data_IF_924335575941
#
_entry.id   IF_924335575941
#
_cell.length_a   1.000
_cell.length_b   1.000
_cell.length_c   1.000
_cell.angle_alpha   90.00
_cell.angle_beta   90.00
_cell.angle_gamma   90.00
#
_symmetry.space_group_name_H-M   'P 1'
#
loop_
_entity.id
_entity.type
_entity.pdbx_description
1 polymer ?
#
# COMPACT_ATOMS: atom_id res chain seq x y z
N UNK A 1 7.65 38.60 16.09
CA UNK A 1 6.05 39.52 16.48
C UNK A 1 4.82 38.17 16.03
N UNK A 2 4.22 38.31 17.11
CA UNK A 2 2.94 37.71 17.41
C UNK A 2 1.77 37.74 16.36
N UNK A 3 1.22 37.01 15.81
CA UNK A 3 0.31 37.21 14.95
C UNK A 3 -0.98 37.03 16.02
N UNK A 4 -1.63 38.40 16.53
CA UNK A 4 -3.24 38.39 16.68
C UNK A 4 -4.10 37.84 16.40
N UNK A 5 -4.48 36.57 16.64
CA UNK A 5 -5.87 35.65 15.54
C UNK A 5 -6.77 36.24 16.40
N UNK A 6 -7.96 36.66 15.59
CA UNK A 6 -9.47 37.32 15.89
C UNK A 6 -10.24 36.20 17.39
N UNK A 7 -10.62 36.76 17.91
CA UNK A 7 -11.76 36.33 19.00
C UNK A 7 -12.12 35.15 18.31
N UNK A 8 -12.56 33.28 18.47
CA UNK A 8 -13.34 32.69 18.01
C UNK A 8 -14.93 33.26 18.80
N UNK A 9 -15.54 33.72 17.65
CA UNK A 9 -17.09 33.55 18.21
C UNK A 9 -17.26 32.18 18.48
N UNK A 10 -18.29 31.62 19.56
CA UNK A 10 -18.82 30.56 20.05
C UNK A 10 -20.31 30.27 18.62
N UNK A 11 -20.16 29.36 18.02
CA UNK A 11 -20.77 28.65 16.79
C UNK A 11 -22.62 28.91 17.90
N UNK A 12 -23.12 29.57 16.87
CA UNK A 12 -24.94 29.46 17.48
C UNK A 12 -25.32 27.86 18.06
N UNK A 13 -26.16 28.11 18.68
CA UNK A 13 -26.96 26.74 19.20
C UNK A 13 -27.45 25.13 18.52
N UNK A 14 -28.08 26.22 17.71
CA UNK A 14 -28.36 25.65 16.33
C UNK A 14 -27.73 24.60 15.32
N UNK A 15 -26.15 25.46 15.28
CA UNK A 15 -25.23 24.99 14.17
C UNK A 15 -24.80 23.68 15.41
N UNK A 16 -24.41 24.00 16.34
CA UNK A 16 -23.96 22.78 17.57
C UNK A 16 -24.78 21.36 17.30
N UNK A 17 -26.31 21.85 17.37
CA UNK A 17 -26.77 21.17 17.17
C UNK A 17 -27.04 19.66 16.30
N UNK A 18 -27.17 20.39 15.04
CA UNK A 18 -27.16 19.93 13.83
C UNK A 18 -25.53 19.11 13.30
N UNK A 19 -24.67 19.50 14.37
CA UNK A 19 -23.29 18.63 13.59
C UNK A 19 -22.85 17.41 14.61
N UNK A 20 -24.37 17.52 15.44
CA UNK A 20 -23.87 16.45 16.70
C UNK A 20 -24.57 14.66 15.46
N UNK A 21 -23.76 14.14 15.52
CA UNK A 21 -24.25 12.86 14.97
C UNK A 21 -25.11 12.36 16.02
N UNK A 22 -26.17 11.60 14.97
CA UNK A 22 -26.98 11.11 15.51
C UNK A 22 -26.60 9.30 15.89
N UNK A 23 -26.42 9.38 17.53
CA UNK A 23 -26.04 8.41 17.86
C UNK A 23 -27.60 8.32 18.84
N UNK A 24 -28.45 8.42 19.19
CA UNK A 24 -30.03 7.69 19.79
C UNK A 24 -31.26 7.38 18.55
N UNK A 25 -31.10 6.21 18.11
CA UNK A 25 -32.66 5.80 17.74
C UNK A 25 -32.37 4.69 16.94
N UNK A 26 -31.98 3.43 18.09
CA UNK A 26 -32.49 1.99 17.73
C UNK A 26 -32.43 1.39 19.16
N UNK A 27 -33.47 1.48 19.93
CA UNK A 27 -33.88 1.03 21.03
C UNK A 27 -35.74 0.89 21.54
N UNK A 28 -36.15 0.15 20.87
CA UNK A 28 -37.32 -0.53 21.21
C UNK A 28 -37.86 -1.98 20.34
N UNK A 29 -37.76 -2.66 20.81
CA UNK A 29 -38.81 -3.44 21.87
C UNK A 29 -38.26 -4.71 21.83
N UNK A 30 -39.33 -6.39 22.99
CA UNK A 30 -38.25 -6.80 24.12
C UNK A 30 -38.35 -7.94 24.48
N UNK A 31 -37.86 -8.29 25.89
CA UNK A 31 -38.17 -9.82 26.21
C UNK A 31 -37.09 -10.96 26.26
N UNK A 32 -36.12 -11.38 27.26
CA UNK A 32 -36.86 -11.95 28.49
C UNK A 32 -35.50 -12.33 29.35
N UNK A 33 -35.37 -11.79 30.85
CA UNK A 33 -35.08 -11.99 32.07
C UNK A 33 -33.71 -13.21 32.18
N UNK A 34 -32.62 -12.45 33.29
CA UNK A 34 -32.18 -13.50 33.63
C UNK A 34 -31.54 -12.44 34.92
N UNK A 35 -31.77 -12.36 36.09
CA UNK A 35 -30.89 -11.55 36.89
C UNK A 35 -29.55 -11.93 37.66
N UNK A 36 -29.05 -11.29 37.88
CA UNK A 36 -27.98 -10.84 39.32
C UNK A 36 -27.43 -9.58 38.87
N UNK A 37 -27.46 -9.09 40.11
CA UNK A 37 -26.60 -7.07 40.50
C UNK A 37 -25.43 -7.43 41.17
N UNK A 38 -25.30 -5.78 41.57
CA UNK A 38 -23.93 -5.54 42.04
C UNK A 38 -23.32 -4.96 41.32
N UNK A 39 -22.33 -3.58 41.02
CA UNK A 39 -22.26 -2.67 42.15
C UNK A 39 -22.03 -1.44 41.90
N UNK A 40 -22.70 -0.60 42.07
CA UNK A 40 -22.10 1.15 42.17
C UNK A 40 -20.63 2.13 42.35
N UNK A 41 -20.25 2.47 42.00
CA UNK A 41 -19.40 3.30 42.07
C UNK A 41 -19.16 4.79 41.09
N UNK A 42 -19.61 5.61 41.26
CA UNK A 42 -18.77 6.94 40.66
C UNK A 42 -17.60 7.27 41.92
N UNK A 43 -16.67 7.75 41.58
CA UNK A 43 -15.77 8.59 41.88
C UNK A 43 -15.20 9.75 41.04
N UNK A 44 -15.69 10.99 41.40
CA UNK A 44 -15.89 12.32 41.15
C UNK A 44 -14.21 12.15 42.51
N UNK A 45 -13.26 12.51 41.41
CA UNK A 45 -11.87 13.06 42.12
C UNK A 45 -11.48 14.36 41.65
N UNK A 46 -11.49 15.88 42.44
CA UNK A 46 -11.09 17.02 41.99
C UNK A 46 -9.59 17.20 42.93
N UNK A 47 -8.64 17.09 41.86
CA UNK A 47 -7.83 17.41 42.19
C UNK A 47 -7.13 19.00 41.50
N UNK A 48 -7.80 19.83 42.46
CA UNK A 48 -7.26 21.39 42.16
C UNK A 48 -5.61 21.39 42.95
N UNK A 49 -4.76 22.30 42.21
CA UNK A 49 -3.62 22.67 42.44
C UNK A 49 -2.49 22.13 42.33
N UNK A 50 -1.37 22.54 42.03
CA UNK A 50 0.03 23.03 42.47
C UNK A 50 0.86 22.59 40.72
N UNK A 51 0.72 23.33 39.77
CA UNK A 51 2.12 22.84 38.78
C UNK A 51 3.06 23.90 39.47
N UNK A 52 4.20 23.89 39.87
CA UNK A 52 5.57 24.45 40.28
C UNK A 52 6.03 24.46 38.58
N UNK A 53 6.50 25.35 37.87
CA UNK A 53 6.47 25.19 36.63
C UNK A 53 8.19 25.44 36.55
N UNK A 54 8.61 24.58 37.20
CA UNK A 54 10.32 24.75 37.00
C UNK A 54 10.84 24.48 35.38
N UNK A 55 10.80 25.98 34.93
CA UNK A 55 11.72 26.45 33.81
C UNK A 55 13.12 25.72 33.74
N UNK A 56 13.13 24.48 33.08
CA UNK A 56 14.35 24.25 32.44
C UNK A 56 14.91 25.36 31.63
N UNK A 57 15.53 25.98 31.22
CA UNK A 57 16.17 27.08 30.32
C UNK A 57 17.12 25.63 29.51
N UNK A 58 16.37 24.68 28.56
CA UNK A 58 16.87 24.15 27.86
C UNK A 58 17.20 25.16 26.49
N UNK A 59 18.73 25.35 26.52
CA UNK A 59 18.75 26.42 25.28
C UNK A 59 18.64 25.59 24.13
N UNK A 60 17.72 26.06 22.97
CA UNK A 60 18.06 25.86 21.93
C UNK A 60 18.72 25.63 20.94
N UNK A 61 19.73 24.65 20.56
CA UNK A 61 20.42 24.25 19.89
C UNK A 61 19.34 23.54 18.82
N UNK A 62 19.72 25.26 17.56
CA UNK A 62 18.65 24.86 16.67
C UNK A 62 19.62 23.95 15.54
N UNK A 63 19.49 22.60 15.80
CA UNK A 63 20.07 21.33 15.47
C UNK A 63 18.89 21.50 14.02
N UNK A 64 19.92 22.10 13.09
CA UNK A 64 19.10 21.59 11.86
C UNK A 64 18.88 20.43 11.33
N UNK A 65 17.50 20.60 11.38
CA UNK A 65 16.85 19.18 11.31
C UNK A 65 17.47 18.42 9.97
N UNK A 66 18.79 17.38 10.54
CA UNK A 66 19.44 16.49 9.75
C UNK A 66 18.33 16.06 8.40
N UNK A 67 18.85 16.08 7.34
CA UNK A 67 17.67 15.35 6.55
C UNK A 67 17.41 14.19 6.52
N UNK A 68 16.19 13.69 6.66
CA UNK A 68 15.36 11.99 6.32
C UNK A 68 15.23 11.54 8.06
N UNK A 69 15.48 12.45 9.35
CA UNK A 69 15.75 12.04 10.78
C UNK A 69 13.94 11.90 11.18
N UNK A 70 12.98 13.24 10.46
CA UNK A 70 12.11 12.56 10.47
C UNK A 70 11.11 11.40 9.80
N UNK A 71 12.00 10.88 9.16
CA UNK A 71 11.52 9.07 8.85
C UNK A 71 11.49 8.30 9.71
N UNK A 72 12.25 8.42 10.96
CA UNK A 72 13.03 7.40 12.13
C UNK A 72 11.29 7.58 13.30
N UNK A 73 10.89 6.49 13.13
CA UNK A 73 10.16 6.19 13.99
C UNK A 73 10.52 4.60 14.67
N UNK A 74 9.49 4.80 15.90
CA UNK A 74 9.39 3.72 16.93
C UNK A 74 8.80 2.36 16.32
N UNK A 75 9.29 1.29 16.33
CA UNK A 75 8.87 -0.19 15.24
C UNK A 75 6.96 -0.21 16.21
N UNK A 76 6.63 -0.54 15.74
CA UNK A 76 4.89 -1.28 15.88
C UNK A 76 5.47 -2.72 16.54
N UNK A 77 4.48 -3.05 17.68
CA UNK A 77 4.80 -4.86 18.14
C UNK A 77 4.47 -5.91 17.18
N UNK A 78 3.65 -5.41 15.70
CA UNK A 78 3.18 -5.92 14.84
C UNK A 78 4.73 -5.90 13.98
N UNK A 79 5.46 -4.66 13.82
CA UNK A 79 6.45 -4.71 12.56
C UNK A 79 7.08 -5.64 13.36
N UNK A 80 7.85 -5.59 14.71
CA UNK A 80 8.73 -7.10 15.53
C UNK A 80 8.44 -7.94 15.07
N UNK A 81 7.19 -8.13 15.13
CA UNK A 81 6.85 -9.76 15.14
C UNK A 81 6.75 -10.54 13.78
N UNK A 82 6.66 -9.43 12.93
CA UNK A 82 6.78 -10.07 11.54
C UNK A 82 8.55 -10.22 11.11
N UNK A 83 8.80 -9.10 11.74
CA UNK A 83 10.62 -9.42 11.86
C UNK A 83 11.12 -10.42 12.09
N UNK A 84 10.76 -10.84 13.71
CA UNK A 84 11.29 -11.90 14.34
C UNK A 84 11.15 -13.07 13.59
N UNK A 85 9.79 -13.28 12.89
CA UNK A 85 9.72 -14.13 12.44
C UNK A 85 10.47 -14.98 11.02
N UNK A 86 10.60 -13.61 10.21
CA UNK A 86 11.54 -13.66 9.08
C UNK A 86 12.82 -13.83 9.38
N UNK A 87 13.28 -13.28 10.54
CA UNK A 87 15.06 -13.79 11.16
C UNK A 87 15.01 -15.12 11.75
N UNK A 88 13.99 -15.44 12.01
CA UNK A 88 14.25 -16.31 12.84
C UNK A 88 14.66 -16.49 14.21
N UNK A 89 14.34 -15.53 15.14
CA UNK A 89 14.52 -15.09 15.79
C UNK A 89 13.86 -14.34 16.77
N UNK A 90 12.83 -15.02 17.84
CA UNK A 90 11.92 -14.39 18.85
C UNK A 90 12.44 -13.26 19.81
N UNK A 91 13.79 -13.03 20.04
CA UNK A 91 14.64 -12.37 20.68
C UNK A 91 14.81 -11.15 20.14
N UNK A 92 15.18 -11.18 19.07
CA UNK A 92 15.30 -9.95 18.21
C UNK A 92 14.77 -8.53 18.59
N UNK A 93 15.69 -7.29 18.51
CA UNK A 93 15.06 -6.32 19.15
C UNK A 93 15.54 -5.02 18.48
N UNK A 94 14.70 -4.23 18.13
CA UNK A 94 14.28 -2.91 17.27
C UNK A 94 14.07 -1.50 17.96
N UNK A 95 14.93 -0.70 18.17
CA UNK A 95 14.23 0.61 18.92
C UNK A 95 13.68 1.61 17.66
N UNK A 96 13.77 1.59 16.27
CA UNK A 96 14.19 2.50 15.29
C UNK A 96 13.74 1.65 14.05
N UNK A 97 12.74 2.61 13.27
CA UNK A 97 12.04 1.98 12.18
C UNK A 97 12.13 3.48 10.88
N UNK A 98 13.02 3.00 9.41
CA UNK A 98 13.04 4.04 8.98
C UNK A 98 11.73 3.65 7.92
N UNK A 99 11.10 5.12 7.81
CA UNK A 99 9.67 4.54 6.70
C UNK A 99 10.20 5.36 5.21
N UNK A 100 9.61 4.57 4.15
CA UNK A 100 10.12 5.00 2.66
C UNK A 100 8.98 4.49 2.17
N UNK A 101 7.88 5.15 2.40
CA UNK A 101 6.68 5.52 1.79
C UNK A 101 5.81 3.99 1.97
N UNK A 102 5.65 3.33 1.17
CA UNK A 102 4.84 1.93 1.67
C UNK A 102 6.11 0.90 2.50
N UNK A 103 7.07 0.88 2.20
CA UNK A 103 8.44 0.00 2.72
C UNK A 103 8.69 0.88 4.20
N UNK A 104 8.70 -0.25 5.30
CA UNK A 104 9.43 -0.17 6.41
C UNK A 104 11.09 -0.60 6.33
N UNK A 105 12.09 -0.02 7.09
CA UNK A 105 13.26 -1.20 7.35
C UNK A 105 13.38 -0.82 8.93
N UNK A 106 13.31 -1.66 9.69
CA UNK A 106 13.62 -1.71 10.99
C UNK A 106 14.92 -2.19 11.19
N UNK A 107 15.88 -1.26 12.36
CA UNK A 107 16.87 -1.47 12.30
C UNK A 107 16.91 -2.04 13.90
N UNK A 108 17.74 -3.19 14.07
CA UNK A 108 18.20 -4.29 15.15
C UNK A 108 19.25 -3.70 15.78
N UNK A 109 18.79 -3.62 16.82
CA UNK A 109 20.29 -3.54 18.07
C UNK A 109 21.77 -3.71 17.93
N UNK A 110 21.33 -5.32 17.30
CA UNK A 110 22.88 -6.20 16.84
C UNK A 110 23.15 -5.91 15.47
N UNK A 111 22.49 -4.77 14.51
CA UNK A 111 22.80 -4.36 13.14
C UNK A 111 22.47 -5.09 12.11
N UNK A 112 21.39 -6.07 12.58
CA UNK A 112 21.12 -6.60 11.55
C UNK A 112 19.62 -5.80 11.06
N UNK A 113 19.46 -5.76 9.75
CA UNK A 113 18.06 -4.94 9.15
C UNK A 113 16.96 -6.32 8.54
N UNK A 114 15.86 -5.40 8.73
CA UNK A 114 14.69 -6.35 8.47
C UNK A 114 13.75 -5.49 7.85
N UNK A 115 13.67 -5.32 6.21
CA UNK A 115 12.69 -4.84 5.18
C UNK A 115 11.44 -5.37 5.49
N UNK A 116 10.21 -4.44 5.60
CA UNK A 116 8.85 -5.13 5.87
C UNK A 116 8.37 -4.19 4.25
N UNK A 117 7.61 -4.84 3.45
CA UNK A 117 6.30 -4.14 2.41
C UNK A 117 5.03 -4.72 3.72
N UNK A 118 3.60 -4.13 2.93
CA UNK A 118 3.09 -4.73 3.81
C UNK A 118 2.68 -6.81 3.12
N UNK A 119 3.26 -7.07 2.43
CA UNK A 119 2.56 -8.62 2.26
C UNK A 119 4.49 -9.54 2.59
N UNK A 120 5.38 -8.56 2.77
CA UNK A 120 6.35 -9.47 2.67
C UNK A 120 7.44 -9.06 4.09
N UNK A 121 8.40 -9.71 4.15
CA UNK A 121 9.43 -9.36 5.03
C UNK A 121 10.91 -9.61 4.51
N UNK A 122 11.85 -8.82 4.38
CA UNK A 122 13.18 -9.38 3.73
C UNK A 122 14.07 -9.03 4.76
N UNK A 123 15.08 -9.96 4.82
CA UNK A 123 16.07 -10.12 6.02
C UNK A 123 17.69 -10.60 5.06
N UNK A 124 18.80 -10.18 5.41
CA UNK A 124 19.89 -10.75 4.92
C UNK A 124 20.23 -12.08 4.95
N UNK A 125 20.21 -12.52 3.72
CA UNK A 125 20.79 -13.99 3.60
C UNK A 125 21.77 -15.08 4.32
N UNK A 126 21.81 -15.55 4.42
CA UNK A 126 22.65 -16.46 5.77
C UNK A 126 24.03 -16.53 5.09
N UNK A 127 23.97 -16.60 3.63
CA UNK A 127 25.26 -16.67 2.74
C UNK A 127 25.97 -14.86 2.48
N UNK A 128 24.64 -13.80 2.49
CA UNK A 128 25.18 -12.50 2.30
C UNK A 128 26.20 -12.35 3.44
N UNK A 129 27.54 -11.69 2.82
CA UNK A 129 29.04 -11.16 3.06
C UNK A 129 28.35 -10.18 2.89
N UNK A 130 28.84 -8.68 4.56
CA UNK A 130 28.59 -7.39 4.55
C UNK A 130 29.49 -7.20 3.51
N UNK A 131 29.54 -6.00 2.91
CA UNK A 131 30.35 -5.73 1.61
C UNK A 131 31.15 -4.10 2.12
N UNK A 132 32.54 -4.16 2.06
CA UNK A 132 33.05 -2.79 2.70
C UNK A 132 32.87 -1.69 1.61
N UNK A 133 32.44 -0.76 1.93
CA UNK A 133 32.67 0.71 1.46
C UNK A 133 34.02 1.39 2.01
N UNK A 134 34.80 2.45 1.42
CA UNK A 134 35.61 2.79 1.44
C UNK A 134 35.76 3.10 2.54
N UNK A 135 34.76 3.77 3.55
CA UNK A 135 34.83 4.08 4.82
C UNK A 135 33.95 4.20 5.90
N UNK A 136 33.13 2.56 5.23
CA UNK A 136 31.53 2.19 5.59
C UNK A 136 31.13 0.51 5.71
N UNK A 137 30.19 0.00 5.43
CA UNK A 137 29.61 -1.28 5.01
C UNK A 137 28.39 -1.14 4.83
N UNK A 138 28.29 -1.67 3.36
CA UNK A 138 26.48 -2.90 3.47
C UNK A 138 26.25 -3.97 3.76
N UNK A 139 25.48 -3.69 5.15
CA UNK A 139 25.02 -5.24 5.73
C UNK A 139 23.89 -6.02 5.28
N UNK A 140 23.14 -4.91 4.55
CA UNK A 140 21.75 -5.51 3.45
C UNK A 140 21.28 -4.72 2.39
N UNK A 141 21.19 -6.05 1.51
CA UNK A 141 20.42 -5.26 0.42
C UNK A 141 19.27 -5.79 -0.38
N UNK A 142 18.07 -5.63 -0.40
CA UNK A 142 16.95 -5.82 -1.06
C UNK A 142 16.79 -5.35 -2.93
N UNK A 143 15.48 -5.50 -3.38
CA UNK A 143 15.59 -5.08 -4.59
C UNK A 143 15.43 -3.30 -4.43
N UNK A 144 14.75 -3.13 -3.07
CA UNK A 144 14.21 -1.25 -3.28
C UNK A 144 15.25 -0.75 -1.68
N UNK A 145 15.90 -1.57 -1.27
CA UNK A 145 16.94 -0.56 0.00
C UNK A 145 18.42 -1.55 0.19
N UNK A 146 19.08 -0.82 0.14
CA UNK A 146 20.38 -0.76 0.84
C UNK A 146 20.47 -0.07 2.21
N UNK A 147 20.97 -1.13 3.31
CA UNK A 147 21.40 -0.55 4.32
C UNK A 147 22.70 -1.29 5.03
N UNK A 148 23.38 -0.45 6.13
CA UNK A 148 24.89 -0.61 6.90
C UNK A 148 24.90 0.37 7.65
N UNK A 149 26.23 0.02 7.48
CA UNK A 149 27.15 1.30 8.44
C UNK A 149 27.87 2.48 7.26
N UNK A 150 27.55 3.34 8.05
CA UNK A 150 28.03 4.40 7.18
C UNK A 150 29.48 5.16 7.23
N UNK A 151 30.18 6.06 6.77
CA UNK A 151 31.37 6.46 6.80
C UNK A 151 31.55 7.09 8.16
N UNK A 152 32.42 7.06 8.46
CA UNK A 152 32.91 7.84 10.09
C UNK A 152 31.87 9.46 9.61
N UNK A 153 31.77 10.05 10.71
CA UNK A 153 31.26 11.20 10.97
C UNK A 153 30.13 12.16 9.50
N UNK A 154 29.56 10.73 8.96
CA UNK A 154 28.55 10.94 7.54
C UNK A 154 27.32 11.50 7.94
N UNK A 155 26.77 12.73 7.68
CA UNK A 155 25.60 13.59 7.72
C UNK A 155 24.68 13.61 6.85
N UNK A 156 24.72 13.16 5.54
CA UNK A 156 23.99 12.91 4.30
C UNK A 156 24.14 11.80 3.83
N UNK A 157 23.00 11.59 3.05
CA UNK A 157 22.64 10.34 2.31
C UNK A 157 21.89 10.18 1.22
N UNK A 158 22.01 10.18 0.06
CA UNK A 158 21.35 9.93 -1.52
C UNK A 158 22.24 8.97 -2.21
N UNK A 159 21.29 8.77 -3.16
CA UNK A 159 21.71 8.04 -3.88
C UNK A 159 22.06 9.22 -5.48
N UNK A 160 23.14 8.96 -6.16
CA UNK A 160 23.52 9.88 -7.40
C UNK A 160 23.81 9.27 -8.59
N UNK A 161 23.97 9.47 -9.83
CA UNK A 161 24.22 9.03 -10.76
C UNK A 161 25.56 8.61 -11.13
N UNK A 162 25.81 7.47 -11.20
CA UNK A 162 26.96 7.16 -12.08
C UNK A 162 27.75 7.96 -12.86
N UNK A 163 29.06 8.17 -13.06
CA UNK A 163 29.74 9.12 -14.31
C UNK A 163 29.36 8.78 -15.38
N UNK A 164 29.22 7.40 -16.28
CA UNK A 164 28.65 6.84 -17.18
C UNK A 164 27.34 6.79 -17.21
N UNK A 165 26.18 7.48 -16.20
CA UNK A 165 24.90 7.83 -16.56
C UNK A 165 24.47 9.44 -16.34
N UNK A 166 25.64 10.02 -16.42
CA UNK A 166 25.07 11.67 -15.72
C UNK A 166 24.26 12.17 -17.04
N UNK A 167 24.08 12.18 -18.13
CA UNK A 167 23.34 12.31 -19.12
C UNK A 167 21.54 12.09 -19.09
N UNK A 168 21.23 10.97 -18.16
CA UNK A 168 19.95 10.16 -17.72
C UNK A 168 19.18 10.96 -16.90
N UNK A 169 17.96 11.13 -16.75
CA UNK A 169 16.89 11.99 -15.91
C UNK A 169 16.87 10.85 -15.09
N UNK A 170 17.97 10.94 -14.17
CA UNK A 170 17.85 10.33 -13.04
C UNK A 170 17.37 11.03 -11.57
N UNK A 171 16.24 10.09 -10.53
CA UNK A 171 15.83 11.09 -9.78
C UNK A 171 17.16 10.43 -8.42
N UNK A 172 17.97 11.01 -7.57
CA UNK A 172 18.02 11.18 -6.22
C UNK A 172 17.02 10.73 -5.06
N UNK A 173 17.31 9.89 -4.63
CA UNK A 173 16.72 9.23 -3.18
C UNK A 173 17.70 9.74 -2.29
N UNK A 174 16.58 10.32 -1.26
CA UNK A 174 17.49 10.88 -0.06
C UNK A 174 17.38 9.27 0.68
N UNK A 175 18.36 9.85 1.15
CA UNK A 175 18.22 8.23 2.48
C UNK A 175 18.55 9.19 3.70
N UNK A 176 18.46 7.75 4.77
CA UNK A 176 18.70 8.28 6.20
C UNK A 176 19.83 8.06 6.53
N UNK A 177 20.73 8.56 7.52
CA UNK A 177 22.52 8.39 7.78
C UNK A 177 22.42 8.93 9.58
N UNK A 178 22.84 7.73 10.28
CA UNK A 178 22.92 8.04 11.68
C UNK A 178 24.53 8.08 11.73
N UNK A 179 24.81 7.67 12.61
CA UNK A 179 26.04 7.44 13.24
C UNK A 179 26.18 5.64 13.22
N UNK A 180 25.44 5.34 13.81
CA UNK A 180 25.56 3.90 14.02
C UNK A 180 24.91 3.26 12.45
N UNK A 181 24.44 3.75 11.69
CA UNK A 181 23.77 3.15 10.61
C UNK A 181 23.05 3.80 9.62
N UNK A 182 23.06 3.68 8.09
CA UNK A 182 22.04 4.20 7.45
C UNK A 182 21.12 3.06 6.27
N UNK A 183 20.35 4.18 6.20
CA UNK A 183 18.80 3.38 4.92
C UNK A 183 18.47 4.16 3.40
N UNK A 184 18.61 3.46 2.95
CA UNK A 184 18.55 4.24 1.62
C UNK A 184 17.78 3.79 0.56
N UNK A 185 16.41 4.31 -0.19
CA UNK A 185 15.98 3.72 -1.33
C UNK A 185 16.36 3.71 -2.37
N UNK A 186 16.68 2.63 -3.03
CA UNK A 186 16.84 2.36 -4.27
C UNK A 186 16.00 1.72 -5.73
N UNK A 187 14.91 1.74 -5.24
CA UNK A 187 13.63 1.20 -6.46
C UNK A 187 13.84 1.63 -7.75
N UNK A 188 15.13 2.53 -8.25
CA UNK A 188 15.23 2.62 -9.36
C UNK A 188 16.97 2.10 -9.73
N UNK A 189 16.61 0.88 -10.60
CA UNK A 189 17.66 0.54 -11.15
C UNK A 189 18.83 0.54 -10.50
N UNK A 190 19.59 -0.84 -9.19
CA UNK A 190 20.62 -1.06 -9.04
C UNK A 190 21.77 -0.14 -9.62
N UNK A 191 22.23 -0.88 -11.06
CA UNK A 191 22.99 -0.60 -11.67
C UNK A 191 23.26 1.24 -12.04
N UNK A 192 22.61 1.70 -11.73
CA UNK A 192 22.59 3.11 -12.42
C UNK A 192 23.03 4.32 -11.25
N UNK A 193 23.71 3.70 -9.99
CA UNK A 193 23.84 5.00 -8.69
C UNK A 193 25.37 4.39 -7.83
N UNK A 194 25.44 5.37 -7.11
CA UNK A 194 26.47 5.34 -6.15
C UNK A 194 25.98 5.93 -5.01
N UNK A 195 26.06 5.67 -3.99
CA UNK A 195 25.69 6.21 -2.66
C UNK A 195 26.66 8.11 -2.33
N UNK A 196 26.46 8.51 -1.94
CA UNK A 196 26.69 9.98 -1.96
C UNK A 196 26.54 10.36 -0.83
N UNK A 197 28.03 10.19 0.27
CA UNK A 197 27.81 10.69 1.71
C UNK A 197 28.28 12.16 1.54
N UNK A 198 27.96 13.06 2.22
CA UNK A 198 28.72 14.52 2.37
C UNK A 198 28.96 14.67 0.84
N UNK A 199 28.31 14.46 0.16
CA UNK A 199 28.99 15.00 -1.36
C UNK A 199 29.80 14.35 -2.01
N UNK A 200 30.58 12.79 -1.31
CA UNK A 200 31.51 11.63 -1.65
C UNK A 200 30.99 10.60 -2.08
N UNK A 201 30.72 10.42 -3.46
CA UNK A 201 30.52 9.45 -4.12
C UNK A 201 31.19 8.02 -3.72
N UNK A 202 30.53 7.35 -3.47
CA UNK A 202 31.03 5.71 -3.05
C UNK A 202 30.16 4.91 -3.86
N UNK A 203 31.26 3.89 -4.96
CA UNK A 203 30.39 2.93 -5.70
C UNK A 203 30.09 2.05 -4.83
N UNK A 204 28.56 2.11 -5.36
CA UNK A 204 27.39 0.76 -4.62
C UNK A 204 28.34 -0.90 -5.10
N UNK A 205 28.96 -2.03 -4.75
CA UNK A 205 29.27 -3.00 -5.22
C UNK A 205 28.28 -3.81 -5.48
N UNK A 206 28.61 -4.43 -6.65
CA UNK A 206 27.60 -5.38 -7.05
C UNK A 206 27.59 -6.21 -6.08
N UNK A 207 25.71 -6.89 -5.65
CA UNK A 207 25.34 -7.92 -4.91
C UNK A 207 24.90 -8.86 -5.68
N UNK A 208 25.31 -10.05 -5.28
CA UNK A 208 24.74 -11.11 -5.90
C UNK A 208 23.61 -11.67 -5.68
N UNK A 209 22.66 -12.34 -6.71
CA UNK A 209 21.08 -12.97 -6.71
C UNK A 209 21.06 -13.42 -4.96
N UNK A 210 20.45 -13.20 -4.52
CA UNK A 210 19.80 -13.78 -2.71
C UNK A 210 20.33 -13.53 -2.45
N UNK A 211 20.81 -12.17 -2.00
CA UNK A 211 21.39 -11.32 -1.09
C UNK A 211 20.41 -11.70 -0.27
N UNK A 212 18.99 -11.93 -0.45
CA UNK A 212 17.87 -11.54 0.87
C UNK A 212 17.57 -12.87 1.11
N UNK A 213 16.77 -13.50 2.42
CA UNK A 213 15.42 -14.16 2.59
C UNK A 213 14.24 -13.57 2.69
N UNK A 214 13.29 -14.11 1.57
CA UNK A 214 12.13 -13.64 1.80
C UNK A 214 10.93 -14.27 2.26
N UNK A 215 10.42 -13.24 3.38
CA UNK A 215 8.81 -14.34 4.29
C UNK A 215 8.06 -13.77 4.20
N UNK A 216 6.84 -14.46 3.42
CA UNK A 216 5.48 -13.85 3.22
C UNK A 216 4.77 -13.58 4.47
N UNK A 217 4.78 -12.04 5.11
CA UNK A 217 3.79 -12.11 6.02
C UNK A 217 3.15 -10.74 6.23
N UNK A 218 2.02 -10.98 6.18
CA UNK A 218 1.09 -9.21 5.66
C UNK A 218 0.53 -8.73 6.81
N UNK A 219 0.55 -7.22 6.89
CA UNK A 219 0.49 -5.99 7.77
C UNK A 219 -1.09 -6.24 7.86
N UNK A 220 -2.42 -7.49 7.48
CA UNK A 220 -3.30 -7.56 8.10
C UNK A 220 -3.35 -8.77 9.05
N UNK A 221 -2.46 -9.08 9.70
CA UNK A 221 -1.98 -9.98 10.42
C UNK A 221 -2.67 -11.53 10.22
N UNK A 222 -2.99 -11.56 8.60
CA UNK A 222 -3.97 -12.59 8.72
C UNK A 222 -3.22 -13.53 7.39
N UNK A 223 -2.76 -14.57 7.57
CA UNK A 223 -1.65 -15.69 7.18
C UNK A 223 -2.15 -16.54 5.78
N UNK A 224 -3.43 -16.12 5.89
CA UNK A 224 -3.88 -16.35 4.13
C UNK A 224 -3.86 -15.44 3.10
N UNK A 225 -2.68 -15.79 2.14
CA UNK A 225 -2.25 -14.58 1.07
C UNK A 225 -3.74 -14.65 0.57
N UNK A 226 -4.60 -14.90 0.53
CA UNK A 226 -5.60 -15.02 -0.55
C UNK A 226 -7.20 -13.89 0.51
N UNK A 227 -7.13 -13.87 1.61
CA UNK A 227 -8.03 -12.93 2.02
C UNK A 227 -8.08 -11.53 1.37
N UNK A 228 -8.74 -10.96 0.88
CA UNK A 228 -8.74 -9.73 -0.08
C UNK A 228 -8.34 -8.64 0.52
N UNK A 229 -7.91 -8.28 1.62
CA UNK A 229 -7.16 -7.30 2.28
C UNK A 229 -5.43 -7.64 1.88
N UNK A 230 -5.37 -8.73 1.99
CA UNK A 230 -3.87 -9.36 1.85
C UNK A 230 -3.73 -9.14 -0.27
N UNK A 231 -5.20 -9.28 -0.57
CA UNK A 231 -4.84 -9.26 -2.50
C UNK A 231 -4.41 -7.70 -2.70
N UNK A 232 -5.53 -6.88 -1.89
CA UNK A 232 -5.46 -5.24 -2.03
C UNK A 232 -3.47 -5.14 -1.89
N UNK A 233 -2.90 -5.47 -0.59
CA UNK A 233 -1.86 -5.22 -0.46
C UNK A 233 -0.38 -5.86 -1.08
N UNK A 234 -0.52 -7.02 -1.68
CA UNK A 234 -0.05 -7.35 -2.81
C UNK A 234 -0.36 -6.76 -4.14
N UNK A 235 -1.50 -6.11 -4.30
CA UNK A 235 -1.40 -5.50 -5.36
C UNK A 235 -0.54 -4.24 -5.22
N UNK A 236 -0.52 -3.46 -4.23
CA UNK A 236 -0.08 -2.37 -3.26
C UNK A 236 1.49 -2.01 -3.92
N UNK A 237 2.16 -3.39 -3.39
CA UNK A 237 3.42 -3.81 -3.41
C UNK A 237 3.75 -3.91 -4.21
N UNK A 238 3.13 -4.44 -5.54
CA UNK A 238 3.57 -4.49 -6.50
C UNK A 238 3.87 -3.18 -7.18
N UNK A 239 2.47 -2.69 -7.66
CA UNK A 239 2.55 -0.98 -8.17
C UNK A 239 3.95 -0.52 -7.71
N UNK A 240 3.99 -0.21 -6.01
CA UNK A 240 5.29 0.70 -5.25
C UNK A 240 6.26 0.08 -6.06
N UNK A 241 6.82 -0.87 -6.20
CA UNK A 241 8.08 -1.67 -6.43
C UNK A 241 7.79 -1.30 -7.94
N UNK A 242 6.93 -1.18 -9.19
CA UNK A 242 6.73 -0.99 -10.24
C UNK A 242 7.18 0.72 -10.05
N UNK A 243 6.93 1.74 -9.39
CA UNK A 243 7.61 2.77 -9.34
C UNK A 243 6.61 4.16 -9.03
N UNK A 244 5.16 3.73 -8.89
CA UNK A 244 4.05 4.12 -8.41
C UNK A 244 4.59 4.75 -7.01
N UNK A 245 3.46 6.04 -6.62
CA UNK A 245 4.01 6.70 -5.33
C UNK A 245 3.37 6.31 -4.33
N UNK A 246 3.32 6.19 -3.24
CA UNK A 246 3.43 5.53 -2.31
C UNK A 246 1.78 6.50 -1.79
N UNK A 247 1.67 7.53 -1.80
CA UNK A 247 0.54 8.29 -1.96
C UNK A 247 -1.04 7.84 -3.00
N UNK A 248 -0.17 7.66 -3.57
CA UNK A 248 -1.46 6.92 -5.02
C UNK A 248 -1.73 5.37 -4.55
N UNK A 249 -1.29 5.38 -3.57
CA UNK A 249 -1.29 3.54 -3.45
C UNK A 249 -1.68 3.64 -1.79
N UNK A 250 -2.54 4.22 -1.54
CA UNK A 250 -3.15 4.40 0.14
C UNK A 250 -5.05 4.20 -0.17
N UNK A 251 -4.76 3.99 0.82
CA UNK A 251 -7.04 3.97 1.15
C UNK A 251 -7.26 3.61 -0.21
N UNK A 252 -6.98 2.29 -0.43
CA UNK A 252 -7.81 1.04 -1.91
C UNK A 252 -8.23 0.05 -0.76
N UNK A 253 -10.02 0.34 -1.49
CA UNK A 253 -10.78 -0.79 -0.90
C UNK A 253 -11.41 -1.51 -2.01
N UNK A 254 -11.56 -2.37 -1.94
CA UNK A 254 -12.25 -3.43 -3.11
C UNK A 254 -13.26 -3.30 -3.38
N UNK A 255 -13.90 -3.21 -4.43
CA UNK A 255 -14.99 -3.05 -5.36
C UNK A 255 -16.02 -4.49 -5.48
N UNK A 256 -15.35 -5.06 -6.61
CA UNK A 256 -15.46 -6.45 -7.10
C UNK A 256 -14.32 -7.43 -7.43
N UNK A 257 -14.42 -8.21 -6.97
CA UNK A 257 -13.62 -10.04 -7.06
C UNK A 257 -14.07 -10.71 -7.80
N UNK A 258 -13.23 -11.29 -8.83
CA UNK A 258 -13.50 -12.88 -9.37
C UNK A 258 -12.25 -13.54 -9.32
N UNK A 259 -12.13 -15.32 -9.17
CA UNK A 259 -11.23 -15.74 -9.19
C UNK A 259 -10.74 -15.85 -7.81
N UNK A 260 -11.17 -15.48 -6.77
CA UNK A 260 -10.30 -15.73 -5.16
C UNK A 260 -10.75 -16.94 -4.63
N UNK A 261 -11.30 -17.55 -4.49
CA UNK A 261 -11.37 -19.10 -4.66
C UNK A 261 -10.60 -20.54 -5.07
N UNK A 262 -10.49 -19.84 -7.22
CA UNK A 262 -9.28 -20.08 -7.82
C UNK A 262 -7.94 -19.76 -7.10
N UNK A 263 -7.69 -19.12 -6.25
CA UNK A 263 -6.49 -18.28 -5.81
C UNK A 263 -5.70 -17.70 -7.45
N UNK A 264 -6.67 -17.13 -8.15
CA UNK A 264 -6.48 -16.76 -9.43
C UNK A 264 -7.43 -15.65 -10.02
N UNK A 265 -7.56 -14.26 -10.46
CA UNK A 265 -8.32 -13.81 -10.88
C UNK A 265 -8.17 -12.23 -11.10
N UNK A 266 -9.35 -11.65 -11.07
CA UNK A 266 -9.18 -10.07 -10.70
C UNK A 266 -10.22 -9.19 -10.14
N UNK A 267 -8.94 -8.44 -10.04
CA UNK A 267 -10.09 -7.45 -8.54
C UNK A 267 -10.34 -6.01 -8.75
N UNK A 268 -11.24 -5.39 -9.14
CA UNK A 268 -11.39 -3.99 -9.22
C UNK A 268 -11.53 -3.08 -7.30
N UNK A 269 -10.79 -2.34 -7.30
CA UNK A 269 -10.45 -1.76 -6.48
C UNK A 269 -10.60 0.11 -6.16
N UNK A 270 -11.35 0.55 -5.52
CA UNK A 270 -11.83 2.05 -5.16
C UNK A 270 -10.99 2.89 -4.57
N UNK A 271 -10.87 4.34 -4.96
CA UNK A 271 -9.98 4.96 -3.58
C UNK A 271 -11.63 6.17 -3.90
N UNK A 272 -11.69 6.59 -2.57
CA UNK A 272 -12.77 7.62 -2.60
C UNK A 272 -14.04 7.11 -3.80
N UNK A 273 -14.83 8.48 -4.44
CA UNK A 273 -15.49 7.92 -5.21
C UNK A 273 -15.18 8.59 -6.50
N UNK A 274 -14.06 8.34 -7.13
CA UNK A 274 -13.44 9.28 -8.32
C UNK A 274 -12.23 8.35 -8.49
N UNK A 275 -11.24 7.26 -7.75
CA UNK A 275 -10.29 6.77 -8.29
C UNK A 275 -10.94 4.92 -8.45
N UNK A 276 -10.28 4.88 -9.71
CA UNK A 276 -10.50 3.09 -9.63
C UNK A 276 -9.43 2.35 -10.31
N UNK A 277 -8.72 0.67 -9.91
CA UNK A 277 -7.67 0.69 -10.80
C UNK A 277 -8.51 -1.05 -10.47
N UNK A 278 -7.54 -1.93 -11.37
CA UNK A 278 -7.83 -3.28 -11.64
C UNK A 278 -6.62 -3.69 -10.74
N UNK A 279 -6.34 -4.79 -10.62
CA UNK A 279 -5.21 -5.72 -10.35
C UNK A 279 -5.64 -7.11 -10.44
N UNK A 280 -4.96 -8.08 -11.20
CA UNK A 280 -4.68 -9.17 -11.58
C UNK A 280 -3.86 -9.95 -10.38
N UNK A 281 -4.38 -11.55 -9.91
CA UNK A 281 -3.65 -12.08 -9.40
C UNK A 281 -3.65 -13.64 -9.42
N UNK A 282 -2.88 -13.90 -8.86
CA UNK A 282 -2.15 -15.76 -9.23
C UNK A 282 -1.04 -16.31 -8.61
N UNK A 283 -1.10 -17.77 -8.41
CA UNK A 283 0.23 -17.99 -7.66
C UNK A 283 1.35 -18.50 -9.47
N UNK A 284 1.42 -17.72 -10.50
CA UNK A 284 2.43 -17.99 -11.34
C UNK A 284 2.52 -16.58 -11.91
N UNK A 285 1.92 -15.65 -11.82
CA UNK A 285 2.21 -14.15 -12.13
C UNK A 285 3.36 -13.69 -11.72
N UNK A 286 4.08 -13.40 -13.14
CA UNK A 286 5.49 -12.64 -12.57
C UNK A 286 5.00 -11.34 -13.17
N UNK A 287 4.87 -10.97 -11.97
CA UNK A 287 4.91 -9.66 -11.74
C UNK A 287 4.26 -8.24 -12.04
N UNK A 288 3.41 -8.36 -13.21
CA UNK A 288 2.70 -7.54 -13.71
C UNK A 288 1.10 -7.61 -13.13
N UNK A 289 1.09 -7.12 -11.11
CA UNK A 289 -0.02 -6.36 -11.19
C UNK A 289 0.37 -4.80 -11.99
N UNK A 290 -0.90 -4.86 -12.88
CA UNK A 290 -0.88 -3.77 -13.67
C UNK A 290 -1.67 -2.84 -12.99
N UNK A 291 -1.54 -1.82 -12.07
CA UNK A 291 -2.46 -1.17 -11.18
C UNK A 291 -2.82 -0.11 -12.45
N UNK A 292 -3.53 -0.71 -13.43
CA UNK A 292 -4.19 0.68 -13.88
C UNK A 292 -5.01 1.83 -13.53
N UNK A 293 -4.64 2.62 -13.53
CA UNK A 293 -5.49 3.61 -13.29
C UNK A 293 -6.53 3.83 -14.09
N UNK A 294 -7.78 3.86 -13.83
CA UNK A 294 -9.11 4.11 -14.50
C UNK A 294 -9.18 5.50 -15.05
N UNK A 295 -8.61 6.04 -16.19
CA UNK A 295 -9.37 7.77 -15.97
C UNK A 295 -10.18 7.46 -15.52
N UNK A 296 -10.57 8.80 -14.31
CA UNK A 296 -12.05 8.89 -14.25
C UNK A 296 -12.42 9.40 -15.49
N UNK A 297 -13.47 8.48 -16.35
CA UNK A 297 -13.67 8.80 -17.39
C UNK A 297 -15.00 9.94 -16.84
N UNK A 298 -14.78 11.41 -17.25
CA UNK A 298 -15.57 12.74 -16.69
C UNK A 298 -16.84 12.21 -17.03
N UNK A 299 -16.56 11.63 -18.76
CA UNK A 299 -18.00 11.56 -19.22
C UNK A 299 -18.12 10.03 -19.10
N UNK A 300 -20.09 10.12 -18.34
CA UNK A 300 -20.65 8.90 -18.29
C UNK A 300 -20.67 8.27 -19.64
N UNK A 301 -19.95 6.44 -19.20
CA UNK A 301 -20.13 5.98 -21.13
C UNK A 301 -21.07 5.98 -21.19
N UNK A 302 -21.72 6.32 -22.16
CA UNK A 302 -22.71 5.63 -23.37
C UNK A 302 -22.57 4.45 -23.68
N UNK A 303 -21.38 3.72 -24.26
CA UNK A 303 -21.23 2.68 -24.14
C UNK A 303 -20.23 1.63 -23.42
N UNK A 304 -20.06 0.63 -23.27
CA UNK A 304 -19.54 -0.33 -22.44
C UNK A 304 -18.23 0.09 -22.71
N UNK A 305 -17.22 -0.07 -21.98
CA UNK A 305 -16.09 0.26 -22.09
C UNK A 305 -15.12 -0.73 -21.44
N UNK A 306 -14.60 -1.45 -22.61
CA UNK A 306 -13.62 -2.57 -22.00
C UNK A 306 -12.27 -1.94 -20.86
N UNK A 307 -12.53 -2.41 -20.17
CA UNK A 307 -11.05 -2.00 -19.19
C UNK A 307 -10.24 -2.91 -19.49
N UNK A 308 -10.33 -3.86 -19.02
CA UNK A 308 -9.16 -5.18 -19.58
C UNK A 308 -9.22 -6.49 -19.46
N UNK A 309 -8.64 -7.23 -20.30
CA UNK A 309 -9.09 -8.81 -20.58
C UNK A 309 -7.96 -9.70 -19.63
N UNK A 310 -8.36 -10.31 -18.58
CA UNK A 310 -7.18 -11.71 -18.20
C UNK A 310 -7.49 -12.58 -18.21
N UNK A 311 -6.67 -13.94 -18.74
CA UNK A 311 -7.09 -15.26 -19.01
C UNK A 311 -5.95 -16.05 -18.40
N UNK A 312 -6.66 -17.00 -17.96
CA UNK A 312 -5.41 -18.33 -17.50
C UNK A 312 -5.73 -19.43 -18.52
N UNK A 313 -5.78 -20.28 -18.29
CA UNK A 313 -5.79 -21.48 -19.33
C UNK A 313 -7.59 -22.04 -19.30
N UNK A 314 -7.94 -21.42 -18.41
CA UNK A 314 -9.63 -22.65 -18.61
C UNK A 314 -10.59 -20.99 -18.05
N UNK A 315 -10.44 -20.37 -17.84
CA UNK A 315 -11.22 -18.69 -17.96
C UNK A 315 -10.75 -17.27 -18.37
N UNK A 316 -11.62 -16.67 -19.11
CA UNK A 316 -11.19 -15.14 -19.43
C UNK A 316 -12.07 -14.28 -18.25
N UNK A 317 -11.54 -13.58 -18.06
CA UNK A 317 -12.08 -12.76 -17.33
C UNK A 317 -12.13 -11.20 -17.64
N UNK A 318 -13.35 -10.72 -18.34
CA UNK A 318 -13.72 -9.62 -19.04
C UNK A 318 -14.02 -8.29 -18.02
N UNK A 319 -13.01 -7.40 -17.49
CA UNK A 319 -13.59 -6.12 -16.32
C UNK A 319 -13.75 -5.10 -17.79
N UNK A 320 -15.36 -4.36 -17.35
CA UNK A 320 -15.80 -3.56 -17.72
C UNK A 320 -16.65 -2.42 -17.21
N UNK A 321 -16.63 -1.58 -17.99
CA UNK A 321 -17.85 0.19 -17.07
C UNK A 321 -18.77 -0.41 -18.24
N UNK A 322 -20.29 -0.12 -18.37
CA UNK A 322 -21.16 0.54 -18.30
C UNK A 322 -21.64 1.44 -17.31
N UNK A 323 -23.05 2.11 -17.92
CA UNK A 323 -24.19 3.26 -17.77
C UNK A 323 -24.30 2.67 -15.86
N UNK A 324 -23.97 3.61 -14.86
CA UNK A 324 -24.51 3.47 -13.42
C UNK A 324 -25.86 2.80 -13.59
N UNK A 325 -26.85 3.18 -14.26
CA UNK A 325 -28.44 2.20 -14.01
C UNK A 325 -28.13 1.09 -14.59
N UNK A 326 -27.32 0.54 -14.88
CA UNK A 326 -27.64 -0.60 -14.93
C UNK A 326 -27.26 -1.64 -13.73
N UNK A 327 -27.97 -2.70 -12.96
CA UNK A 327 -27.71 -3.65 -12.04
C UNK A 327 -26.79 -5.01 -12.30
N UNK A 328 -27.12 -5.20 -14.09
CA UNK A 328 -26.82 -6.32 -14.27
C UNK A 328 -26.21 -6.42 -15.59
N UNK A 329 -25.20 -7.51 -16.37
CA UNK A 329 -24.70 -7.24 -17.42
C UNK A 329 -25.14 -8.91 -18.04
N UNK A 330 -25.24 -9.03 -18.86
CA UNK A 330 -24.58 -10.36 -19.53
C UNK A 330 -23.91 -10.28 -20.97
N UNK A 331 -22.57 -11.13 -20.72
CA UNK A 331 -21.25 -10.69 -21.61
C UNK A 331 -21.56 -12.15 -22.71
N UNK A 332 -21.35 -11.89 -23.70
CA UNK A 332 -21.53 -13.63 -24.81
C UNK A 332 -20.02 -13.37 -25.57
N UNK A 333 -20.02 -14.29 -25.92
CA UNK A 333 -18.91 -14.20 -27.38
C UNK A 333 -19.66 -15.17 -28.56
N UNK A 334 -20.03 -14.72 -29.43
CA UNK A 334 -21.13 -15.35 -31.14
C UNK A 334 -21.60 -15.59 -30.46
N UNK A 335 -22.48 -16.82 -30.29
CA UNK A 335 -23.53 -17.42 -30.12
C UNK A 335 -23.39 -18.71 -28.83
N UNK A 336 -22.23 -18.21 -27.82
CA UNK A 336 -21.95 -18.81 -26.63
C UNK A 336 -22.74 -18.62 -25.60
N UNK A 337 -23.37 -19.31 -24.57
CA UNK A 337 -23.68 -18.87 -23.40
C UNK A 337 -23.34 -17.89 -22.77
N UNK A 338 -24.33 -16.62 -22.86
CA UNK A 338 -23.91 -15.27 -22.14
C UNK A 338 -23.93 -15.57 -20.58
N UNK A 339 -22.89 -15.57 -20.06
CA UNK A 339 -22.48 -15.53 -18.11
C UNK A 339 -22.98 -13.78 -17.79
N UNK A 340 -23.61 -14.06 -17.06
CA UNK A 340 -24.60 -12.65 -15.97
C UNK A 340 -23.87 -12.26 -15.22
N UNK A 341 -23.14 -11.48 -14.84
CA UNK A 341 -22.05 -10.49 -13.89
C UNK A 341 -23.12 -9.04 -13.36
N UNK A 342 -22.88 -9.07 -11.91
CA UNK A 342 -23.38 -8.02 -10.98
C UNK A 342 -22.80 -6.64 -11.32
N UNK A 343 -23.27 -5.30 -11.79
CA UNK A 343 -22.80 -4.34 -11.76
C UNK A 343 -22.92 -3.46 -10.65
N UNK A 344 -21.60 -2.96 -10.28
CA UNK A 344 -21.09 -2.23 -9.02
C UNK A 344 -20.27 -0.66 -9.44
N UNK A 345 -21.22 0.23 -8.93
CA UNK A 345 -20.99 1.72 -9.44
C UNK A 345 -20.45 1.95 -10.91
N UNK A 346 -21.35 0.55 -12.03
CA UNK A 346 -20.76 1.18 -13.58
C UNK A 346 -20.05 0.16 -13.64
N UNK A 347 -18.63 -0.62 -12.66
CA UNK A 347 -18.26 -1.81 -13.08
C UNK A 347 -18.63 -3.13 -13.30
N UNK A 348 -17.90 -3.90 -13.77
CA UNK A 348 -18.60 -5.53 -13.79
C UNK A 348 -17.16 -6.54 -14.13
N UNK A 349 -17.14 -7.48 -13.57
CA UNK A 349 -16.15 -8.63 -13.75
C UNK A 349 -17.36 -9.83 -14.40
N UNK A 350 -17.14 -10.22 -15.65
CA UNK A 350 -17.66 -11.49 -16.49
C UNK A 350 -16.70 -12.26 -16.78
N UNK A 351 -16.59 -13.92 -16.55
CA UNK A 351 -16.45 -15.11 -16.18
C UNK A 351 -16.32 -15.99 -17.22
N UNK A 352 -15.74 -15.67 -18.40
CA UNK A 352 -16.12 -16.02 -19.62
C UNK A 352 -15.53 -17.99 -19.89
N UNK A 353 -15.71 -18.98 -20.16
CA UNK A 353 -15.18 -19.97 -20.48
C UNK A 353 -13.93 -19.17 -21.57
N UNK A 354 -12.35 -20.24 -21.60
CA UNK A 354 -11.42 -19.85 -23.04
C UNK A 354 -12.04 -20.75 -24.13
N UNK A 355 -12.02 -19.76 -25.14
CA UNK A 355 -12.10 -19.98 -26.50
C UNK A 355 -11.14 -20.19 -27.28
N UNK A 356 -10.68 -21.49 -28.07
CA UNK A 356 -9.81 -21.58 -28.85
C UNK A 356 -9.43 -19.74 -29.93
N UNK A 357 -10.02 -18.84 -30.11
CA UNK A 357 -9.97 -18.14 -30.70
C UNK A 357 -8.41 -17.69 -30.29
N UNK A 358 -8.08 -16.50 -31.12
CA UNK A 358 -7.27 -15.69 -30.30
C UNK A 358 -7.73 -14.32 -29.95
N UNK A 359 -7.00 -13.69 -29.14
CA UNK A 359 -7.46 -12.45 -28.48
C UNK A 359 -7.92 -11.30 -29.14
N UNK A 360 -7.61 -11.61 -30.16
CA UNK A 360 -7.98 -10.20 -30.82
C UNK A 360 -9.77 -10.33 -31.76
N UNK A 361 -9.79 -11.59 -31.87
CA UNK A 361 -11.06 -12.14 -32.57
C UNK A 361 -12.12 -12.18 -31.62
N UNK A 362 -11.68 -12.92 -29.87
CA UNK A 362 -12.25 -13.03 -29.13
C UNK A 362 -12.61 -11.82 -28.22
N UNK A 363 -12.20 -10.56 -28.68
CA UNK A 363 -12.30 -8.96 -28.06
C UNK A 363 -13.84 -8.38 -28.92
N UNK A 364 -12.99 -8.74 -30.31
CA UNK A 364 -13.78 -8.17 -31.71
C UNK A 364 -15.69 -8.52 -30.96
N UNK A 365 -15.85 -10.33 -31.07
CA UNK A 365 -16.86 -11.08 -30.78
C UNK A 365 -17.33 -10.97 -29.44
N UNK A 366 -17.20 -9.83 -28.64
CA UNK A 366 -17.79 -9.89 -27.33
C UNK A 366 -19.22 -9.20 -27.58
N UNK A 367 -20.34 -9.58 -27.01
CA UNK A 367 -21.54 -8.95 -26.90
C UNK A 367 -22.22 -9.08 -25.36
N UNK A 368 -22.79 -7.26 -25.08
CA UNK A 368 -22.77 -7.18 -23.67
C UNK A 368 -24.62 -6.53 -23.77
N UNK A 369 -25.06 -6.99 -22.68
CA UNK A 369 -26.59 -6.51 -22.73
C UNK A 369 -26.44 -6.12 -21.19
N UNK A 370 -26.62 -4.99 -21.07
CA UNK A 370 -26.63 -3.93 -19.60
C UNK A 370 -28.45 -4.09 -19.49
N UNK A 371 -28.79 -4.84 -18.16
CA UNK A 371 -29.88 -4.36 -17.15
C UNK A 371 -30.17 -3.40 -16.23
N UNK A 372 -31.20 -2.83 -16.13
CA UNK A 372 -31.46 -2.14 -15.03
C UNK A 372 -32.04 -3.28 -14.02
N UNK A 373 -32.77 -2.23 -12.86
CA UNK A 373 -33.08 -2.84 -11.43
C UNK A 373 -34.46 -3.54 -11.87
N UNK A 374 -35.34 -2.96 -13.14
CA UNK A 374 -36.74 -2.98 -13.29
C UNK A 374 -36.51 -4.05 -14.62
N UNK A 375 -35.06 -4.69 -14.81
CA UNK A 375 -34.71 -5.52 -15.91
C UNK A 375 -34.88 -5.39 -17.55
N UNK A 376 -34.74 -4.04 -17.60
CA UNK A 376 -35.57 -2.86 -18.79
C UNK A 376 -33.50 -2.92 -19.36
N UNK A 377 -33.73 -3.09 -20.52
CA UNK A 377 -32.17 -3.11 -21.53
C UNK A 377 -31.73 -1.74 -21.35
N UNK A 378 -30.48 -1.22 -20.79
CA UNK A 378 -30.12 0.14 -20.74
C UNK A 378 -28.90 0.04 -21.90
N UNK A 379 -28.51 -0.77 -22.45
CA UNK A 379 -27.30 -1.51 -23.33
C UNK A 379 -27.61 -2.15 -24.15
N UNK A 380 -27.18 -2.33 -25.00
CA UNK A 380 -26.84 -3.95 -26.23
C UNK A 380 -26.09 -3.34 -27.16
N UNK A 381 -25.21 -4.29 -27.15
CA UNK A 381 -24.09 -4.31 -28.35
C UNK A 381 -22.83 -4.58 -27.89
N UNK A 382 -21.15 -4.16 -28.44
CA UNK A 382 -20.30 -4.68 -28.53
C UNK A 382 -19.37 -3.75 -27.50
N UNK A 383 -18.32 -4.15 -27.01
CA UNK A 383 -17.52 -2.90 -25.96
C UNK A 383 -17.03 -1.72 -27.46
N UNK A 384 -16.47 -0.70 -26.08
CA UNK A 384 -15.79 0.43 -27.31
C UNK A 384 -14.40 0.24 -27.55
#
# INVERSE_FOLDING_TARGET
MAFDLPPRRELPTDVKERMRPDFVATRESPERRGRAPLAVAAAVLLIAGGVAATQFVTQPFVDKARPGHERVVRPSGQDLARCRTALGDQNWQSSETVEFGLSKVLVGQDGRFCELTRTKAYVASQSFRPTDLREGTVTFRSHGIIAGIPPKDARTLKTGPKPEFRDQDFKASDGVVTPHFFVVDTRYQDSYFDLVFDDRATPVPDIPEGAVTESQTFESGDPDPWTLVNVIARCTDTSYRNGANASDLQNWEPLLVSGLDQRGGVLIAHREHDAWATCSFGPSVLGGVHWEHLPAVTKKPEKPVLVTIHGNESALMVVGRIKRSAGTVEVSVDDEQAVTADVVDGYFIATLPVSTKNRTDYINSLHVVGRDSDNEVVYEGGFE
#
